data_IF_568252183858
#
_entry.id   IF_568252183858
#
_cell.length_a   1.000
_cell.length_b   1.000
_cell.length_c   1.000
_cell.angle_alpha   90.00
_cell.angle_beta   90.00
_cell.angle_gamma   90.00
#
_symmetry.space_group_name_H-M   'P 1'
#
loop_
_entity.id
_entity.type
_entity.pdbx_description
1 polymer ?
#
# COMPACT_ATOMS: atom_id res chain seq x y z
N UNK A 1 -15.88 -3.90 19.66
CA UNK A 1 -14.71 -3.95 20.62
C UNK A 1 -13.59 -3.05 19.64
N UNK A 2 -12.66 -2.39 20.69
CA UNK A 2 -11.71 -1.66 19.97
C UNK A 2 -10.46 -2.24 19.64
N UNK A 3 -10.23 -2.43 18.05
CA UNK A 3 -9.09 -3.59 17.82
C UNK A 3 -7.30 -2.72 18.35
N UNK A 4 -7.97 -1.50 18.68
CA UNK A 4 -7.03 -0.61 19.23
C UNK A 4 -5.40 -1.04 19.86
N UNK A 5 -6.29 -2.17 21.07
CA UNK A 5 -5.81 -1.82 22.28
C UNK A 5 -4.58 -3.28 21.88
N UNK A 6 -5.06 -3.87 20.78
CA UNK A 6 -4.31 -5.72 20.77
C UNK A 6 -2.53 -4.64 19.99
N UNK A 7 -2.98 -3.60 19.14
CA UNK A 7 -1.20 -3.10 18.57
C UNK A 7 -0.45 -2.18 19.30
N UNK A 8 -0.89 -1.04 19.82
CA UNK A 8 -0.26 -0.75 21.05
C UNK A 8 0.19 -1.50 22.22
N UNK A 9 -0.61 -2.56 22.41
CA UNK A 9 0.50 -3.63 23.86
C UNK A 9 1.38 -4.23 22.69
N UNK A 10 1.72 -4.70 21.41
CA UNK A 10 2.27 -4.94 20.44
C UNK A 10 3.38 -3.75 20.54
N UNK A 11 3.35 -2.80 20.10
CA UNK A 11 4.49 -1.68 19.75
C UNK A 11 5.31 -1.64 21.14
N UNK A 12 4.28 -1.43 22.37
CA UNK A 12 5.04 -1.45 23.38
C UNK A 12 5.83 -2.58 23.89
N UNK A 13 5.47 -3.73 23.67
CA UNK A 13 5.76 -4.95 23.77
C UNK A 13 7.19 -5.01 23.07
N UNK A 14 7.09 -5.36 21.57
CA UNK A 14 8.29 -4.85 20.85
C UNK A 14 9.44 -3.99 21.92
N UNK A 15 8.95 -2.68 22.14
CA UNK A 15 9.79 -1.76 22.27
C UNK A 15 10.53 -2.16 23.82
N UNK A 16 9.27 -2.61 24.83
CA UNK A 16 9.72 -3.24 25.90
C UNK A 16 10.92 -4.51 25.70
N UNK A 17 11.09 -5.07 25.09
CA UNK A 17 11.78 -6.78 24.61
C UNK A 17 13.26 -6.18 24.13
N UNK A 18 13.22 -4.82 23.24
CA UNK A 18 14.86 -4.84 22.63
C UNK A 18 15.19 -3.68 23.46
N UNK A 19 14.54 -2.65 24.33
CA UNK A 19 15.11 -2.06 25.34
C UNK A 19 15.84 -3.12 26.12
N UNK A 20 15.04 -4.12 27.09
CA UNK A 20 15.99 -4.83 27.78
C UNK A 20 17.40 -5.57 27.01
N UNK A 21 16.69 -6.35 25.94
CA UNK A 21 17.62 -6.69 25.20
C UNK A 21 19.10 -6.05 25.01
N UNK A 22 18.52 -4.74 24.32
CA UNK A 22 20.24 -3.90 23.84
C UNK A 22 20.64 -3.41 24.89
N UNK A 23 19.70 -2.59 26.47
CA UNK A 23 20.40 -1.86 27.25
C UNK A 23 20.85 -3.22 28.31
N UNK A 24 20.14 -4.46 28.62
CA UNK A 24 20.77 -5.63 28.81
C UNK A 24 22.44 -5.96 28.54
N UNK A 25 22.22 -5.79 26.83
CA UNK A 25 23.73 -6.10 26.19
C UNK A 25 24.79 -4.89 26.55
N UNK A 26 24.33 -3.92 26.66
CA UNK A 26 25.16 -2.84 26.94
C UNK A 26 25.72 -3.07 28.55
N UNK A 27 24.54 -3.31 29.25
CA UNK A 27 25.24 -3.30 30.45
C UNK A 27 26.55 -3.92 30.94
N UNK A 28 26.03 -5.87 30.68
CA UNK A 28 26.99 -6.54 30.26
C UNK A 28 28.03 -6.63 29.80
N UNK A 29 28.22 -6.16 28.78
CA UNK A 29 29.72 -6.07 28.11
C UNK A 29 30.42 -4.73 28.63
N UNK A 30 29.44 -3.38 28.72
CA UNK A 30 30.10 -2.53 29.71
C UNK A 30 30.51 -2.94 31.15
N UNK A 31 30.09 -3.20 31.52
CA UNK A 31 30.66 -3.81 32.69
C UNK A 31 31.43 -4.66 32.83
N UNK A 32 31.89 -5.62 31.97
CA UNK A 32 33.10 -6.32 31.59
C UNK A 32 34.35 -5.66 30.95
N UNK A 33 34.11 -4.26 30.33
CA UNK A 33 35.38 -3.46 29.60
C UNK A 33 35.12 -2.42 30.40
N UNK A 34 34.47 -1.91 30.98
CA UNK A 34 34.60 -0.19 31.33
C UNK A 34 34.70 -0.01 32.95
N UNK A 35 33.64 -1.04 33.53
CA UNK A 35 32.99 -1.37 35.22
C UNK A 35 32.02 -0.68 35.15
N UNK A 36 31.24 0.07 36.20
CA UNK A 36 30.61 0.80 36.27
C UNK A 36 29.86 1.98 35.73
N UNK A 37 30.87 2.71 35.01
CA UNK A 37 30.59 3.20 33.47
C UNK A 37 29.31 2.84 32.69
N UNK A 38 29.58 1.36 32.21
CA UNK A 38 28.78 0.88 31.59
C UNK A 38 27.56 0.52 31.65
N UNK A 39 27.33 -0.01 33.26
CA UNK A 39 26.06 -0.36 33.19
C UNK A 39 25.13 0.84 33.47
N UNK A 40 25.61 2.11 33.58
CA UNK A 40 24.96 3.52 33.63
C UNK A 40 24.38 3.62 32.09
N UNK A 41 25.16 3.49 31.09
CA UNK A 41 25.27 3.10 29.61
C UNK A 41 23.82 2.09 29.28
N UNK A 42 24.00 1.25 29.44
CA UNK A 42 22.98 0.06 29.29
C UNK A 42 21.88 0.46 30.19
N UNK A 43 21.83 0.94 31.04
CA UNK A 43 20.40 1.63 31.94
C UNK A 43 19.92 2.70 30.95
N UNK A 44 20.75 3.62 30.65
CA UNK A 44 20.48 4.82 29.76
C UNK A 44 19.84 3.93 28.62
N UNK A 45 20.21 3.33 27.43
CA UNK A 45 19.73 2.51 26.41
C UNK A 45 18.72 2.25 26.75
N UNK A 46 18.07 1.55 27.71
CA UNK A 46 17.05 0.61 27.98
C UNK A 46 15.65 1.72 28.54
N UNK A 47 16.04 2.64 29.28
CA UNK A 47 14.96 3.67 29.68
C UNK A 47 14.78 4.11 28.23
N UNK A 48 15.90 4.83 27.46
CA UNK A 48 15.35 5.52 25.82
C UNK A 48 14.48 4.80 25.26
N UNK A 49 14.89 3.44 24.85
CA UNK A 49 13.43 2.49 24.58
C UNK A 49 12.68 2.29 25.07
N UNK A 50 12.17 2.21 26.24
CA UNK A 50 10.70 2.23 26.80
C UNK A 50 10.32 3.85 27.10
N UNK A 51 10.94 4.51 27.01
CA UNK A 51 10.42 6.66 26.33
C UNK A 51 10.06 6.75 24.99
N UNK A 52 10.54 5.89 24.11
CA UNK A 52 10.15 5.68 22.77
C UNK A 52 8.82 4.80 22.29
N UNK A 53 9.21 3.70 23.40
CA UNK A 53 7.62 2.59 23.30
C UNK A 53 6.90 3.11 23.64
N UNK A 54 6.89 4.28 24.96
CA UNK A 54 5.68 5.02 25.46
C UNK A 54 5.00 5.78 24.33
N UNK A 55 6.37 6.89 23.88
CA UNK A 55 5.39 8.38 22.83
C UNK A 55 4.86 7.29 21.60
N UNK A 56 5.70 6.42 20.95
CA UNK A 56 5.14 5.53 19.95
C UNK A 56 3.76 4.71 19.91
N UNK A 57 3.63 4.09 20.89
CA UNK A 57 2.46 3.38 21.25
C UNK A 57 1.10 4.69 21.36
N UNK A 58 1.34 5.74 21.72
CA UNK A 58 0.02 6.88 22.03
C UNK A 58 -0.05 6.85 20.55
N UNK A 59 0.88 7.45 19.65
CA UNK A 59 0.98 7.97 18.33
C UNK A 59 0.02 7.20 17.23
N UNK A 60 0.31 5.66 17.70
CA UNK A 60 -0.02 4.75 17.04
C UNK A 60 -1.94 4.56 16.91
N UNK A 61 -2.37 4.84 16.13
CA UNK A 61 -4.42 4.89 16.03
C UNK A 61 -4.33 3.52 14.84
N UNK A 62 -5.71 3.01 14.86
CA UNK A 62 -5.96 1.99 13.89
C UNK A 62 -7.70 2.85 13.36
N UNK A 63 -7.79 2.43 12.37
CA UNK A 63 -8.91 2.86 11.90
C UNK A 63 -9.77 2.15 10.74
N UNK A 64 -10.88 1.50 10.78
CA UNK A 64 -11.00 0.58 9.73
C UNK A 64 -11.02 1.43 8.44
N UNK A 65 -11.36 0.55 7.28
CA UNK A 65 -11.61 1.55 5.96
C UNK A 65 -12.53 1.45 5.61
N UNK A 66 -13.42 2.49 5.26
CA UNK A 66 -14.59 3.05 4.99
C UNK A 66 -15.50 1.66 3.94
N UNK A 67 -14.83 1.05 2.74
CA UNK A 67 -15.10 0.62 1.86
C UNK A 67 -15.20 -1.04 2.38
N UNK A 68 -13.96 -1.67 3.06
CA UNK A 68 -13.69 -2.83 2.94
C UNK A 68 -14.32 -3.58 4.39
N UNK A 69 -13.76 -2.35 5.50
CA UNK A 69 -13.76 -2.63 6.86
C UNK A 69 -12.37 -2.99 7.71
N UNK A 70 -11.65 -3.53 6.53
CA UNK A 70 -10.25 -4.05 6.69
C UNK A 70 -9.38 -2.91 7.93
N UNK A 71 -8.66 -3.29 8.49
CA UNK A 71 -8.07 -2.09 9.83
C UNK A 71 -6.75 -1.79 8.85
N UNK A 72 -6.57 -0.58 9.02
CA UNK A 72 -5.53 0.19 8.52
C UNK A 72 -4.68 0.62 9.99
N UNK A 73 -3.94 1.65 9.52
CA UNK A 73 -2.97 1.83 10.64
C UNK A 73 -1.66 0.76 11.78
N UNK A 74 -2.14 -0.48 11.52
CA UNK A 74 -1.59 -1.54 12.37
C UNK A 74 0.22 -1.73 12.08
N UNK A 75 1.03 -1.10 11.34
CA UNK A 75 2.07 -1.60 11.44
C UNK A 75 3.05 0.09 11.18
N UNK A 76 4.13 -0.11 11.45
CA UNK A 76 5.23 1.15 11.34
C UNK A 76 5.03 2.02 10.41
N UNK A 77 4.75 0.66 9.20
CA UNK A 77 5.16 1.43 7.77
C UNK A 77 3.75 2.39 7.53
N UNK A 78 2.78 1.89 7.69
CA UNK A 78 1.42 2.24 7.51
C UNK A 78 0.48 2.98 8.87
N UNK A 79 1.00 3.42 9.64
CA UNK A 79 0.53 4.03 10.86
C UNK A 79 -0.15 5.68 10.67
N UNK A 80 -1.09 5.63 11.46
CA UNK A 80 -2.59 6.63 11.69
C UNK A 80 -1.64 7.49 12.26
N UNK A 81 -1.32 8.92 11.98
CA UNK A 81 -0.78 9.38 13.28
C UNK A 81 -1.57 10.63 13.28
N UNK A 82 -1.83 11.22 14.29
CA UNK A 82 -2.62 12.13 14.68
C UNK A 82 -1.66 13.92 14.05
N UNK A 83 -0.34 13.28 13.15
CA UNK A 83 0.11 14.61 12.46
C UNK A 83 0.13 14.46 11.05
N UNK A 84 -0.83 13.66 10.52
CA UNK A 84 -0.71 13.33 9.36
C UNK A 84 -1.94 14.29 8.97
N UNK A 85 -1.86 15.13 7.64
CA UNK A 85 -2.01 16.20 7.11
C UNK A 85 -2.39 16.00 5.56
N UNK A 86 -3.80 15.48 5.62
CA UNK A 86 -4.56 15.00 4.42
C UNK A 86 -3.80 14.46 3.64
N UNK A 87 -2.99 13.23 4.25
CA UNK A 87 -2.06 12.17 3.56
C UNK A 87 -2.77 11.25 2.87
N UNK A 88 -2.60 11.14 1.47
CA UNK A 88 -2.98 10.43 0.12
C UNK A 88 -2.80 8.77 0.48
N UNK A 89 -3.17 7.51 0.41
CA UNK A 89 -3.08 6.39 0.57
C UNK A 89 -3.55 5.29 0.03
N UNK A 90 -3.54 4.06 -0.60
CA UNK A 90 -4.17 3.04 -1.25
C UNK A 90 -4.17 1.91 0.32
N UNK A 91 -5.39 1.45 0.25
CA UNK A 91 -5.97 0.74 1.15
C UNK A 91 -5.54 -0.89 0.59
N UNK A 92 -3.87 -1.06 1.47
CA UNK A 92 -3.42 -2.67 0.76
C UNK A 92 -4.39 -3.74 0.89
N UNK A 93 -5.57 -3.81 1.55
CA UNK A 93 -6.75 -4.64 1.47
C UNK A 93 -7.61 -4.84 0.22
N UNK A 94 -8.40 -3.47 0.10
CA UNK A 94 -9.31 -3.53 -1.48
C UNK A 94 -8.72 -2.41 -2.16
N UNK A 95 -7.84 -1.71 -2.30
CA UNK A 95 -7.10 -0.95 -3.34
C UNK A 95 -7.43 0.17 -3.50
N UNK A 96 -8.78 0.58 -2.38
CA UNK A 96 -9.20 1.69 -2.34
C UNK A 96 -7.96 3.23 -2.01
N UNK A 97 -8.38 4.60 -2.86
CA UNK A 97 -7.37 5.29 -1.89
C UNK A 97 -8.19 6.17 -1.15
N UNK A 98 -7.40 6.22 -0.08
CA UNK A 98 -8.21 6.78 0.87
C UNK A 98 -7.32 8.42 1.34
N UNK A 99 -7.52 8.86 2.29
CA UNK A 99 -7.23 10.29 2.79
C UNK A 99 -6.97 9.71 4.62
N UNK A 100 -5.74 10.13 4.79
CA UNK A 100 -6.31 10.31 6.33
C UNK A 100 -5.50 11.97 6.77
N UNK A 101 -6.27 12.13 7.83
CA UNK A 101 -6.34 13.26 8.29
C UNK A 101 -6.73 13.34 10.07
N UNK A 102 -5.54 13.43 10.86
CA UNK A 102 -5.17 13.51 12.57
C UNK A 102 -5.97 11.59 12.82
N UNK A 103 -5.34 10.76 12.28
CA UNK A 103 -5.54 9.58 12.25
C UNK A 103 -6.96 9.30 12.20
N UNK A 104 -8.13 9.85 11.67
CA UNK A 104 -9.54 9.32 11.13
C UNK A 104 -8.99 8.83 9.57
N UNK A 105 -9.13 7.91 8.78
CA UNK A 105 -9.78 7.82 8.17
C UNK A 105 -10.84 8.04 7.00
N UNK A 106 -11.13 8.50 5.86
CA UNK A 106 -12.20 8.83 4.97
C UNK A 106 -11.54 8.22 3.63
N UNK A 107 -13.06 7.87 3.24
CA UNK A 107 -12.57 8.16 1.25
C UNK A 107 -11.86 9.31 0.65
N UNK A 108 -11.25 9.01 -0.42
CA UNK A 108 -10.60 10.19 -0.98
C UNK A 108 -12.15 10.72 -2.04
N UNK A 109 -12.33 12.31 -1.73
CA UNK A 109 -13.29 12.50 -2.67
C UNK A 109 -13.04 13.14 -3.72
N UNK A 110 -13.53 13.61 -4.53
CA UNK A 110 -13.05 14.16 -6.51
C UNK A 110 -12.40 15.55 -5.78
N UNK A 111 -12.67 16.61 -4.94
CA UNK A 111 -11.65 17.85 -4.47
C UNK A 111 -10.52 17.86 -3.68
N UNK A 112 -10.10 16.22 -3.39
CA UNK A 112 -8.65 15.96 -2.85
C UNK A 112 -7.82 15.29 -4.38
N UNK A 113 -8.82 15.26 -5.51
CA UNK A 113 -7.99 14.71 -6.55
C UNK A 113 -7.17 15.58 -7.17
N UNK A 114 -6.07 15.24 -7.40
CA UNK A 114 -4.56 16.06 -7.44
C UNK A 114 -4.45 15.92 -8.88
N UNK A 115 -5.15 17.11 -10.42
CA UNK A 115 -4.80 17.12 -11.51
C UNK A 115 -3.00 16.79 -11.66
N UNK A 116 -2.63 16.02 -11.54
CA UNK A 116 -1.47 15.13 -12.30
C UNK A 116 -1.14 13.66 -12.05
N UNK A 117 -1.59 13.15 -10.55
CA UNK A 117 -1.31 11.81 -10.09
C UNK A 117 -1.81 10.91 -11.18
N UNK A 118 -0.93 9.64 -11.34
CA UNK A 118 -1.20 8.67 -12.21
C UNK A 118 -2.14 7.46 -11.06
N UNK A 119 -3.24 7.62 -10.82
CA UNK A 119 -4.07 6.40 -10.06
C UNK A 119 -3.50 4.84 -10.29
N UNK A 120 -2.93 4.38 -9.40
CA UNK A 120 -2.49 2.80 -9.36
C UNK A 120 -3.08 1.91 -9.30
N UNK A 121 -3.90 0.94 -9.83
CA UNK A 121 -4.46 -0.38 -9.61
C UNK A 121 -3.39 -1.35 -10.07
N UNK A 122 -3.71 -2.54 -8.79
CA UNK A 122 -3.73 -3.70 -9.74
C UNK A 122 -3.92 -4.24 -10.46
N UNK A 123 -3.59 -5.16 -11.76
CA UNK A 123 -4.24 -6.12 -12.41
C UNK A 123 -4.43 -7.09 -11.60
N UNK A 124 -5.93 -7.66 -12.28
CA UNK A 124 -6.65 -8.84 -11.57
C UNK A 124 -6.57 -9.82 -12.20
N UNK A 125 -6.42 -11.19 -11.69
CA UNK A 125 -6.55 -12.37 -12.29
C UNK A 125 -8.11 -12.96 -12.69
N UNK A 126 -8.01 -13.06 -14.02
CA UNK A 126 -9.51 -13.67 -15.19
C UNK A 126 -10.36 -11.82 -14.70
N UNK A 127 -9.30 -10.57 -14.58
CA UNK A 127 -9.65 -9.08 -14.55
C UNK A 127 -10.76 -8.97 -15.96
N UNK A 128 -11.33 -8.06 -15.67
CA UNK A 128 -12.69 -8.10 -16.49
C UNK A 128 -12.69 -6.32 -16.30
N UNK A 129 -13.23 -5.68 -17.80
CA UNK A 129 -13.69 -4.22 -18.01
C UNK A 129 -15.21 -4.48 -17.82
N UNK A 130 -15.81 -3.45 -16.66
CA UNK A 130 -17.02 -3.03 -16.77
C UNK A 130 -17.52 -2.93 -18.11
N UNK A 131 -19.13 -3.07 -18.38
CA UNK A 131 -19.40 -2.93 -19.97
C UNK A 131 -19.81 -1.25 -20.42
N UNK A 132 -19.37 -0.28 -19.45
CA UNK A 132 -19.48 0.80 -19.96
C UNK A 132 -17.79 1.38 -20.29
N UNK A 133 -17.92 2.80 -21.09
CA UNK A 133 -16.58 3.36 -21.35
C UNK A 133 -15.97 3.41 -19.93
N UNK A 134 -15.23 3.52 -19.94
CA UNK A 134 -14.20 3.28 -18.25
C UNK A 134 -13.96 4.69 -17.94
N UNK A 135 -13.48 5.99 -19.20
CA UNK A 135 -13.66 7.05 -18.32
C UNK A 135 -15.15 8.14 -17.68
N UNK A 136 -16.10 7.97 -18.68
CA UNK A 136 -17.24 8.23 -18.17
C UNK A 136 -18.77 7.47 -18.13
N UNK A 137 -18.66 6.22 -18.34
CA UNK A 137 -19.21 5.37 -17.76
C UNK A 137 -20.81 5.35 -18.65
N UNK A 138 -20.66 6.05 -19.99
CA UNK A 138 -21.76 5.53 -21.09
C UNK A 138 -21.78 4.63 -21.85
N UNK A 139 -22.45 3.74 -22.42
CA UNK A 139 -22.00 2.68 -23.08
C UNK A 139 -21.00 2.59 -23.72
N UNK A 140 -19.95 1.50 -24.36
CA UNK A 140 -18.99 1.17 -24.52
C UNK A 140 -18.88 0.70 -25.88
N UNK A 141 -18.47 1.81 -27.33
CA UNK A 141 -18.62 1.90 -28.32
C UNK A 141 -17.51 0.75 -29.18
N UNK A 142 -16.16 1.05 -28.47
CA UNK A 142 -14.89 0.21 -28.70
C UNK A 142 -14.33 -0.34 -27.69
N UNK A 143 -13.20 -1.40 -27.89
CA UNK A 143 -12.59 -1.70 -26.97
C UNK A 143 -11.01 -1.66 -27.69
N UNK A 144 -10.01 -0.75 -26.75
CA UNK A 144 -8.73 -0.15 -27.39
C UNK A 144 -7.98 -1.46 -25.91
N UNK A 145 -6.39 -1.32 -26.28
CA UNK A 145 -5.32 -2.26 -25.62
C UNK A 145 -4.89 -1.12 -24.69
N UNK A 146 -4.82 -1.09 -23.42
CA UNK A 146 -4.03 0.07 -22.45
C UNK A 146 -2.35 0.07 -22.85
N UNK A 147 -2.10 1.56 -22.57
CA UNK A 147 -0.94 1.65 -23.26
C UNK A 147 0.31 1.30 -22.43
N UNK A 148 1.75 1.32 -22.82
CA UNK A 148 2.37 0.75 -22.13
C UNK A 148 3.47 2.16 -21.52
N UNK A 149 3.95 2.31 -20.41
CA UNK A 149 4.81 3.28 -20.16
C UNK A 149 5.65 3.25 -20.31
N UNK A 150 6.57 1.99 -20.14
CA UNK A 150 8.13 1.31 -20.62
C UNK A 150 8.92 1.40 -19.83
N UNK A 151 9.50 0.13 -19.50
CA UNK A 151 10.73 -0.31 -19.42
C UNK A 151 11.00 -1.63 -19.80
N UNK A 152 11.64 -1.82 -20.91
CA UNK A 152 11.70 -3.09 -21.48
C UNK A 152 10.40 -3.77 -22.32
N UNK A 153 10.89 -4.92 -23.49
CA UNK A 153 9.46 -5.78 -23.52
C UNK A 153 9.27 -6.49 -22.10
N UNK A 154 7.95 -6.31 -21.73
CA UNK A 154 7.64 -7.17 -20.57
C UNK A 154 7.62 -8.56 -21.49
N UNK A 155 8.55 -9.68 -20.98
CA UNK A 155 7.76 -10.79 -21.83
C UNK A 155 6.82 -11.05 -21.78
N UNK A 156 6.02 -11.14 -22.71
CA UNK A 156 4.22 -11.48 -23.03
C UNK A 156 4.64 -12.81 -23.53
N UNK A 157 5.52 -13.56 -22.94
CA UNK A 157 5.74 -15.25 -22.71
C UNK A 157 5.79 -15.73 -21.35
N UNK A 158 5.64 -14.66 -20.62
CA UNK A 158 4.89 -15.54 -19.26
C UNK A 158 3.34 -15.70 -19.09
N UNK A 159 3.13 -17.11 -18.77
CA UNK A 159 1.54 -17.48 -18.53
C UNK A 159 0.80 -16.43 -18.02
N UNK A 160 0.96 -16.13 -16.78
CA UNK A 160 0.39 -14.42 -16.16
C UNK A 160 0.14 -13.70 -17.16
N UNK A 161 1.04 -13.14 -18.02
CA UNK A 161 0.44 -11.69 -18.86
C UNK A 161 -0.32 -12.54 -19.95
N UNK A 162 -0.64 -13.81 -20.69
CA UNK A 162 -1.63 -14.10 -21.40
C UNK A 162 -2.65 -14.37 -20.27
N UNK A 163 -2.97 -14.01 -19.34
CA UNK A 163 -4.10 -14.37 -18.27
C UNK A 163 -4.27 -12.87 -18.18
N UNK A 164 -3.33 -12.23 -17.95
CA UNK A 164 -4.01 -10.68 -17.23
C UNK A 164 -4.33 -10.06 -18.63
N UNK A 165 -4.15 -10.73 -20.15
CA UNK A 165 -4.31 -10.00 -21.31
C UNK A 165 -5.61 -9.26 -21.24
N UNK A 166 -6.87 -9.94 -20.48
CA UNK A 166 -8.01 -9.47 -20.52
C UNK A 166 -8.34 -8.06 -20.01
N UNK A 167 -7.23 -7.87 -18.79
CA UNK A 167 -7.69 -6.65 -18.47
C UNK A 167 -6.49 -5.41 -18.67
N UNK A 168 -5.26 -5.67 -19.73
CA UNK A 168 -4.68 -5.08 -19.84
C UNK A 168 -4.69 -4.97 -21.75
N UNK A 169 -6.03 -5.67 -22.17
CA UNK A 169 -6.48 -5.65 -23.88
C UNK A 169 -8.07 -5.22 -23.62
N UNK A 170 -8.51 -4.50 -24.44
CA UNK A 170 -10.21 -4.50 -24.37
C UNK A 170 -10.50 -3.89 -23.76
N UNK A 171 -9.68 -2.69 -23.15
CA UNK A 171 -10.28 -1.88 -21.88
C UNK A 171 -11.69 -0.87 -22.90
N UNK A 172 -13.04 -0.52 -22.64
CA UNK A 172 -13.65 -0.06 -23.17
C UNK A 172 -13.85 1.29 -22.90
N UNK A 173 -14.25 2.02 -24.52
CA UNK A 173 -13.88 3.64 -24.42
C UNK A 173 -15.30 3.99 -25.35
N UNK A 174 -16.12 5.18 -25.32
CA UNK A 174 -16.87 5.65 -25.82
C UNK A 174 -16.08 6.12 -26.90
N UNK A 175 -16.75 7.01 -28.24
CA UNK A 175 -16.80 7.43 -29.25
C UNK A 175 -15.74 8.94 -28.85
N UNK A 176 -15.91 9.69 -28.00
CA UNK A 176 -15.44 10.67 -27.53
C UNK A 176 -14.39 10.92 -26.09
N UNK A 177 -13.58 9.19 -25.96
CA UNK A 177 -12.49 9.06 -25.28
C UNK A 177 -11.83 8.04 -26.00
N UNK A 178 -10.04 8.51 -25.40
CA UNK A 178 -9.30 7.40 -25.88
C UNK A 178 -8.58 6.55 -25.57
N UNK A 179 -7.70 6.23 -25.28
CA UNK A 179 -6.83 5.57 -24.61
C UNK A 179 -5.87 6.22 -23.07
N UNK A 180 -6.46 6.41 -22.29
CA UNK A 180 -5.87 6.61 -21.15
C UNK A 180 -5.70 5.97 -19.92
N UNK A 181 -5.85 4.62 -20.49
CA UNK A 181 -4.86 4.03 -19.67
C UNK A 181 -4.00 3.24 -19.92
N UNK A 182 -2.53 3.20 -18.52
CA UNK A 182 -1.48 2.35 -19.30
C UNK A 182 -1.16 1.40 -17.76
N UNK A 183 -0.40 0.20 -18.68
CA UNK A 183 0.36 -0.54 -17.74
C UNK A 183 1.88 -0.11 -17.20
N UNK A 184 2.03 -0.60 -15.89
CA UNK A 184 3.36 -0.32 -15.42
C UNK A 184 3.44 -2.02 -14.83
N UNK A 185 5.12 -2.55 -14.77
CA UNK A 185 5.08 -3.39 -13.48
C UNK A 185 6.07 -2.95 -12.69
N UNK A 186 5.81 -2.97 -11.60
CA UNK A 186 6.88 -2.51 -10.29
C UNK A 186 7.94 -3.28 -10.15
N UNK A 187 8.71 -3.20 -9.39
CA UNK A 187 9.68 -3.33 -8.57
C UNK A 187 9.66 -4.74 -8.29
N UNK A 188 8.79 -5.13 -7.36
CA UNK A 188 8.16 -6.21 -7.02
C UNK A 188 7.57 -7.62 -7.76
N UNK A 189 7.37 -6.80 -9.17
CA UNK A 189 6.89 -7.82 -10.44
C UNK A 189 5.51 -7.89 -10.72
N UNK A 190 4.84 -7.13 -9.86
CA UNK A 190 2.89 -6.75 -9.43
C UNK A 190 2.62 -5.82 -11.01
N UNK A 191 1.55 -6.19 -11.85
CA UNK A 191 1.01 -5.77 -13.18
C UNK A 191 0.46 -5.19 -12.78
N UNK A 192 0.73 -3.71 -12.70
CA UNK A 192 -0.33 -2.89 -12.37
C UNK A 192 -0.95 -1.65 -13.14
N UNK A 193 -2.47 -1.06 -13.29
CA UNK A 193 -2.80 -0.22 -14.33
C UNK A 193 -2.74 1.07 -13.76
N UNK A 194 -2.28 2.17 -14.80
CA UNK A 194 -2.21 3.50 -14.29
C UNK A 194 -3.67 4.47 -14.92
N UNK A 195 -4.38 4.80 -14.02
CA UNK A 195 -5.72 5.48 -14.78
C UNK A 195 -5.00 7.06 -14.36
N UNK A 196 -5.68 8.20 -15.53
CA UNK A 196 -5.59 9.27 -15.70
C UNK A 196 -6.68 9.92 -14.49
N UNK A 197 -7.98 9.38 -14.69
CA UNK A 197 -9.04 9.53 -13.88
C UNK A 197 -9.04 8.58 -13.25
N UNK A 198 -9.63 9.35 -11.56
CA UNK A 198 -10.08 8.51 -10.35
C UNK A 198 -11.30 8.06 -10.60
N UNK A 199 -12.01 7.96 -11.04
CA UNK A 199 -13.72 7.82 -11.70
C UNK A 199 -13.47 6.33 -12.29
N UNK A 200 -12.33 6.55 -13.66
CA UNK A 200 -11.88 5.14 -14.29
C UNK A 200 -11.63 4.26 -13.56
N UNK A 201 -10.44 4.45 -12.69
CA UNK A 201 -9.89 3.65 -11.72
C UNK A 201 -11.20 2.50 -10.81
N UNK A 202 -11.90 3.61 -10.05
CA UNK A 202 -12.71 3.07 -9.35
C UNK A 202 -13.88 2.34 -10.06
N UNK A 203 -14.19 2.24 -11.06
CA UNK A 203 -15.30 1.79 -11.89
C UNK A 203 -14.48 0.29 -12.51
N UNK A 204 -12.73 0.65 -12.41
CA UNK A 204 -12.23 -0.83 -12.74
C UNK A 204 -12.50 -2.07 -11.83
N UNK A 205 -12.08 -1.18 -10.58
CA UNK A 205 -11.86 -1.88 -8.73
C UNK A 205 -13.79 -2.58 -9.08
N UNK A 206 -14.65 -1.57 -9.15
CA UNK A 206 -15.83 -1.96 -8.95
C UNK A 206 -16.31 -3.18 -9.30
N UNK A 207 -15.91 -3.08 -11.05
CA UNK A 207 -15.92 -4.71 -11.63
C UNK A 207 -15.06 -6.06 -11.57
N UNK A 208 -14.18 -5.66 -10.45
CA UNK A 208 -12.88 -6.44 -10.04
C UNK A 208 -12.86 -6.86 -8.50
N UNK A 209 -13.62 -6.24 -7.86
CA UNK A 209 -13.75 -6.39 -5.88
C UNK A 209 -13.70 -7.41 -5.39
N UNK A 210 -14.33 -8.42 -6.41
CA UNK A 210 -14.01 -10.14 -5.72
C UNK A 210 -13.00 -11.08 -6.34
N UNK A 211 -11.94 -10.16 -6.96
CA UNK A 211 -10.48 -11.10 -7.85
C UNK A 211 -9.23 -10.72 -7.21
N UNK A 212 -8.68 -11.76 -7.51
CA UNK A 212 -6.87 -11.42 -7.15
C UNK A 212 -6.53 -10.83 -7.93
N UNK A 213 -5.46 -9.98 -6.87
CA UNK A 213 -4.46 -9.38 -8.14
C UNK A 213 -3.64 -10.51 -8.61
N UNK A 214 -3.17 -10.17 -9.72
CA UNK A 214 -1.72 -11.01 -10.64
C UNK A 214 -0.33 -10.32 -9.85
N UNK A 215 0.37 -11.74 -9.49
CA UNK A 215 1.33 -11.63 -9.00
C UNK A 215 2.18 -11.98 -10.18
N UNK A 216 3.35 -11.80 -10.65
CA UNK A 216 4.54 -12.03 -11.63
C UNK A 216 5.08 -13.07 -10.77
N UNK A 217 5.76 -14.42 -11.26
CA UNK A 217 6.96 -14.53 -10.63
C UNK A 217 8.36 -13.23 -10.97
N UNK A 218 8.99 -13.61 -9.93
CA UNK A 218 10.39 -12.69 -10.30
C UNK A 218 11.05 -13.72 -11.44
N UNK A 219 11.65 -12.71 -12.44
CA UNK A 219 12.46 -13.06 -13.15
C UNK A 219 14.01 -13.65 -12.39
N UNK A 220 13.86 -14.68 -12.14
CA UNK A 220 15.38 -15.23 -11.92
C UNK A 220 16.63 -14.33 -12.48
N UNK A 221 17.05 -13.46 -11.62
CA UNK A 221 17.82 -12.93 -12.09
C UNK A 221 19.27 -13.71 -12.66
N UNK A 222 19.24 -13.26 -14.37
CA UNK A 222 20.53 -14.42 -14.96
C UNK A 222 21.65 -14.03 -13.90
N UNK A 223 22.24 -15.01 -13.25
CA UNK A 223 23.35 -15.30 -12.60
C UNK A 223 24.40 -14.60 -13.53
N UNK A 224 24.97 -13.20 -13.29
CA UNK A 224 26.14 -12.33 -14.00
C UNK A 224 27.55 -13.10 -13.31
#
# INVERSE_FOLDING_TARGET
>A
MPAGGSVKLRALRTFVFLGLFLGGFFAAAGLMLVGEEGLLVGLMVMGLFLLLGGTVSFTLQQAPCPYCQGMLGGTFTSGLTLRDEKQQFECPHCFEWLVSHKAMVRALQDEDVVFAMLYTCPVFWNGGWPAECIVCGVPASRRMEAKTLQAGPLPLGTGAVADAAGAVKRVPYCEAHEAQVFVHQDDHGKLLLLFTDYGARRRYLAANARRVPVKLARPKRAAS
#
